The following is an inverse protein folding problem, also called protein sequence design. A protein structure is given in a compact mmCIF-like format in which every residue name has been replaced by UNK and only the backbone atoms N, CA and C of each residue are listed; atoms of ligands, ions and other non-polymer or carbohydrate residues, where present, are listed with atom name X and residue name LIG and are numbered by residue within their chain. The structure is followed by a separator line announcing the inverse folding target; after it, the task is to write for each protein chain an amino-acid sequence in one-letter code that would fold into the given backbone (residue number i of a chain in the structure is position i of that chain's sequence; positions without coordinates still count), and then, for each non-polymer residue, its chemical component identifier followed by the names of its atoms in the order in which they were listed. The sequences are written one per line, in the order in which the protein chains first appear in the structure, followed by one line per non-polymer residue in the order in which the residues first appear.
data_IF_875829831020
#
_entry.id   IF_875829831020
#
_cell.length_a   1.000
_cell.length_b   1.000
_cell.length_c   1.000
_cell.angle_alpha   90.00
_cell.angle_beta   90.00
_cell.angle_gamma   90.00
#
_symmetry.space_group_name_H-M   'P 1'
#
loop_
_entity.id
_entity.type
_entity.pdbx_description
1 polymer ?
#
# COMPACT_ATOMS: atom_id res chain seq x y z
N UNK A 1 29.56 -38.72 12.36
CA UNK A 1 28.73 -38.32 11.45
C UNK A 1 29.04 -37.81 10.38
N UNK A 2 29.06 -37.74 9.30
CA UNK A 2 29.86 -36.60 8.28
C UNK A 2 28.98 -35.33 7.88
N UNK A 3 29.34 -34.76 8.41
CA UNK A 3 28.45 -33.25 8.39
C UNK A 3 28.05 -32.77 6.97
N UNK A 4 27.19 -32.99 5.94
CA UNK A 4 27.08 -32.38 4.67
C UNK A 4 27.11 -31.12 4.53
N UNK A 5 28.53 -30.31 3.49
CA UNK A 5 28.64 -29.16 3.33
C UNK A 5 28.37 -28.84 2.20
N UNK A 6 27.80 -27.73 1.55
CA UNK A 6 28.07 -26.97 0.40
C UNK A 6 28.95 -25.72 -0.09
N UNK A 7 29.25 -25.62 -1.14
CA UNK A 7 30.00 -24.75 -1.03
C UNK A 7 28.98 -23.35 -2.18
N UNK A 8 28.74 -22.50 -1.58
CA UNK A 8 27.55 -21.52 -1.45
C UNK A 8 28.70 -20.72 -2.94
N UNK A 9 28.18 -20.15 -3.96
CA UNK A 9 28.84 -19.25 -4.83
C UNK A 9 28.94 -17.99 -4.43
N UNK A 10 30.49 -17.46 -4.46
CA UNK A 10 30.33 -16.16 -3.90
C UNK A 10 29.54 -14.87 -4.20
N UNK A 11 28.50 -15.03 -5.37
CA UNK A 11 27.66 -13.97 -5.84
C UNK A 11 26.35 -14.32 -4.70
N UNK A 12 26.29 -15.42 -4.21
CA UNK A 12 24.75 -15.42 -3.31
C UNK A 12 25.20 -15.25 -2.27
N UNK A 13 26.90 -15.08 -1.82
CA UNK A 13 27.14 -14.69 -0.35
C UNK A 13 27.11 -13.23 -0.12
N UNK A 14 27.54 -12.76 -1.74
CA UNK A 14 27.31 -11.07 -1.53
C UNK A 14 26.14 -10.63 -1.22
N UNK A 15 25.10 -11.09 -2.35
CA UNK A 15 24.09 -10.78 -2.64
C UNK A 15 23.30 -10.46 -1.17
N UNK A 16 23.61 -12.10 -0.26
CA UNK A 16 22.82 -12.10 0.90
C UNK A 16 23.39 -11.01 1.84
N UNK A 17 24.63 -10.28 1.83
CA UNK A 17 25.29 -9.15 2.63
C UNK A 17 24.44 -8.18 2.23
N UNK A 18 23.65 -8.23 1.06
CA UNK A 18 23.62 -6.57 0.91
C UNK A 18 22.17 -6.37 0.86
N UNK A 19 21.26 -7.91 1.19
CA UNK A 19 19.97 -7.24 1.17
C UNK A 19 19.47 -7.88 2.45
N UNK A 20 20.80 -8.55 3.18
CA UNK A 20 20.08 -8.67 4.95
C UNK A 20 20.97 -8.67 6.01
N UNK A 21 21.68 -7.10 5.34
CA UNK A 21 22.44 -6.63 6.52
C UNK A 21 21.90 -6.14 7.47
N UNK A 22 20.66 -5.98 7.69
CA UNK A 22 20.25 -5.05 8.68
C UNK A 22 19.37 -6.30 9.42
N UNK A 23 19.63 -7.56 8.99
CA UNK A 23 18.52 -8.71 9.64
C UNK A 23 19.78 -9.59 10.76
N UNK A 24 21.31 -9.62 9.86
CA UNK A 24 22.05 -10.61 10.22
C UNK A 24 22.79 -9.78 11.20
N UNK A 25 23.13 -10.16 12.40
CA UNK A 25 24.38 -10.26 13.36
C UNK A 25 25.75 -10.36 13.20
N UNK A 26 26.57 -9.30 13.87
CA UNK A 26 27.82 -9.17 13.51
C UNK A 26 28.69 -11.07 13.18
N UNK A 27 28.44 -11.98 13.93
CA UNK A 27 28.90 -13.24 14.11
C UNK A 27 28.42 -13.50 12.94
N UNK A 28 27.49 -13.04 12.29
CA UNK A 28 26.72 -14.22 10.69
C UNK A 28 27.22 -13.36 9.93
N UNK A 29 27.78 -12.41 9.52
CA UNK A 29 28.11 -11.44 8.84
C UNK A 29 29.67 -11.97 8.75
N UNK A 30 30.82 -12.11 10.00
CA UNK A 30 32.35 -12.80 9.84
C UNK A 30 31.97 -13.70 9.22
N UNK A 31 30.86 -15.00 9.38
CA UNK A 31 30.55 -16.50 9.28
C UNK A 31 30.52 -16.39 7.45
N UNK A 32 29.60 -15.25 7.07
CA UNK A 32 29.26 -15.59 5.54
C UNK A 32 30.87 -14.79 4.77
N UNK A 33 31.71 -13.96 5.84
CA UNK A 33 33.33 -13.57 4.94
C UNK A 33 34.23 -14.55 4.60
N UNK A 34 34.32 -15.50 5.55
CA UNK A 34 35.09 -16.53 6.54
C UNK A 34 34.70 -17.40 5.44
N UNK A 35 33.21 -17.45 4.70
CA UNK A 35 32.34 -18.47 3.71
C UNK A 35 32.81 -18.03 2.21
N UNK A 36 33.25 -16.53 2.08
CA UNK A 36 33.63 -16.16 0.44
C UNK A 36 34.81 -15.79 0.45
N UNK A 37 36.06 -16.09 1.21
CA UNK A 37 37.20 -16.48 1.19
C UNK A 37 37.48 -17.86 1.15
N UNK A 38 36.81 -18.68 1.18
CA UNK A 38 36.69 -20.19 0.86
C UNK A 38 37.68 -20.61 2.17
N UNK A 39 37.92 -20.28 3.26
CA UNK A 39 38.31 -20.33 4.47
C UNK A 39 37.73 -21.65 5.38
N UNK A 40 36.70 -21.77 5.02
CA UNK A 40 35.26 -22.74 5.99
C UNK A 40 34.16 -22.75 4.53
N UNK A 41 33.73 -24.13 4.87
CA UNK A 41 32.14 -24.34 3.89
C UNK A 41 31.36 -24.61 4.75
N UNK A 42 30.22 -23.93 4.50
CA UNK A 42 28.94 -24.05 5.39
C UNK A 42 28.15 -25.39 5.56
N UNK A 43 27.73 -26.03 6.33
CA UNK A 43 27.26 -27.09 6.73
C UNK A 43 25.29 -26.78 5.85
N UNK A 44 24.55 -27.84 5.89
CA UNK A 44 23.37 -27.66 5.36
C UNK A 44 22.52 -26.54 6.12
N UNK A 45 22.79 -27.23 7.82
CA UNK A 45 22.35 -26.69 8.70
C UNK A 45 22.32 -25.20 9.09
N UNK A 46 23.88 -24.84 8.51
CA UNK A 46 24.13 -23.43 8.91
C UNK A 46 23.24 -22.45 7.62
N UNK A 47 23.55 -23.33 6.46
CA UNK A 47 22.31 -22.79 5.40
C UNK A 47 21.15 -22.71 5.81
N UNK A 48 20.15 -23.28 6.58
CA UNK A 48 19.20 -23.35 6.80
C UNK A 48 18.62 -22.55 8.15
N UNK A 49 19.94 -22.35 9.04
CA UNK A 49 20.05 -21.53 9.55
C UNK A 49 19.52 -19.80 9.39
N UNK A 50 20.47 -19.96 8.49
CA UNK A 50 21.15 -18.40 7.61
C UNK A 50 19.70 -18.07 6.62
N UNK A 51 19.28 -19.48 5.85
CA UNK A 51 17.99 -18.80 5.72
C UNK A 51 16.80 -18.46 6.48
N UNK A 52 16.86 -18.37 7.75
CA UNK A 52 15.61 -18.08 8.16
C UNK A 52 15.92 -16.81 9.03
N UNK A 53 17.35 -16.83 9.10
CA UNK A 53 17.77 -15.31 9.76
C UNK A 53 18.03 -14.17 8.50
N UNK A 54 17.94 -14.46 7.11
CA UNK A 54 17.66 -13.38 6.15
C UNK A 54 16.72 -13.47 5.35
N UNK A 55 15.82 -14.18 5.47
CA UNK A 55 14.63 -14.51 5.01
C UNK A 55 14.84 -15.07 3.68
N UNK A 56 15.73 -14.80 2.96
CA UNK A 56 15.82 -15.61 2.20
C UNK A 56 15.61 -17.25 1.86
N UNK A 57 14.61 -17.31 0.56
CA UNK A 57 14.28 -18.99 0.91
C UNK A 57 15.63 -20.25 0.34
N UNK A 58 15.69 -20.63 0.82
CA UNK A 58 16.64 -21.68 1.82
C UNK A 58 17.47 -22.45 -0.31
N UNK A 59 16.28 -22.37 -1.14
CA UNK A 59 16.76 -22.98 -2.49
C UNK A 59 17.94 -22.02 -2.98
N UNK A 60 17.37 -20.39 -2.58
CA UNK A 60 18.67 -19.41 -3.55
C UNK A 60 20.23 -19.64 -3.15
N UNK A 61 20.70 -20.32 -2.01
CA UNK A 61 21.64 -20.42 -1.71
C UNK A 61 22.84 -21.36 -2.68
N UNK A 62 21.85 -22.58 -3.60
CA UNK A 62 22.06 -23.08 -4.21
C UNK A 62 22.46 -23.06 -5.71
N UNK A 63 21.81 -21.65 -6.10
CA UNK A 63 21.93 -20.81 -7.31
C UNK A 63 23.46 -20.69 -7.98
N UNK A 64 23.59 -20.61 -9.17
CA UNK A 64 24.93 -20.04 -9.83
C UNK A 64 25.21 -18.49 -9.73
N UNK A 65 23.76 -18.00 -9.77
CA UNK A 65 23.90 -16.47 -9.90
C UNK A 65 22.37 -16.18 -8.58
N UNK A 66 22.93 -14.59 -8.24
CA UNK A 66 21.71 -13.95 -7.19
C UNK A 66 20.16 -14.39 -8.06
N UNK A 67 18.89 -14.23 -7.81
CA UNK A 67 17.57 -14.89 -8.51
C UNK A 67 17.42 -13.11 -9.13
N UNK A 68 17.39 -13.24 -10.40
CA UNK A 68 16.87 -11.86 -11.00
C UNK A 68 15.70 -11.56 -10.21
N UNK A 69 15.31 -10.85 -9.53
CA UNK A 69 14.31 -10.39 -8.39
C UNK A 69 13.96 -9.43 -9.57
N UNK A 70 13.16 -9.66 -11.02
CA UNK A 70 12.42 -8.57 -11.47
C UNK A 70 11.14 -8.12 -10.05
N UNK A 71 12.11 -6.94 -9.99
CA UNK A 71 11.15 -5.64 -9.05
C UNK A 71 10.26 -5.45 -9.69
N UNK A 72 8.61 -6.05 -9.66
CA UNK A 72 7.92 -5.47 -10.26
C UNK A 72 8.18 -3.59 -10.20
N UNK A 73 8.05 -2.82 -10.72
CA UNK A 73 9.00 -1.60 -10.64
C UNK A 73 7.73 -0.92 -10.39
N UNK A 74 7.07 -1.05 -9.26
CA UNK A 74 5.95 -0.01 -8.41
C UNK A 74 6.48 0.63 -8.06
N UNK A 75 6.14 1.73 -8.31
CA UNK A 75 6.16 3.54 -7.79
C UNK A 75 5.82 3.42 -6.16
N UNK A 76 6.17 3.79 -5.23
CA UNK A 76 5.50 3.84 -4.37
C UNK A 76 5.41 5.13 -3.56
N UNK A 77 4.61 5.27 -3.28
CA UNK A 77 4.27 6.80 -2.72
C UNK A 77 5.32 6.78 -0.94
N UNK A 78 6.00 7.55 -1.53
CA UNK A 78 6.89 7.61 0.40
C UNK A 78 6.71 8.80 1.01
N UNK A 79 7.08 8.86 1.79
CA UNK A 79 7.14 10.46 3.38
C UNK A 79 7.55 11.57 2.36
N UNK A 80 8.58 11.86 1.69
CA UNK A 80 9.29 12.46 1.12
C UNK A 80 9.26 12.76 -0.58
N UNK A 81 8.20 11.53 -1.30
CA UNK A 81 8.28 11.44 -2.51
C UNK A 81 10.19 11.21 -3.27
N UNK A 82 10.82 10.16 -2.16
CA UNK A 82 12.07 10.41 -2.70
C UNK A 82 12.05 9.02 -3.34
N UNK A 83 12.76 8.43 -4.56
CA UNK A 83 13.08 6.83 -5.41
C UNK A 83 13.88 6.20 -4.24
N UNK A 84 13.04 5.15 -4.00
CA UNK A 84 13.37 3.59 -3.29
C UNK A 84 14.62 3.37 -3.63
N UNK A 85 15.70 3.22 -3.29
CA UNK A 85 16.94 3.05 -4.21
C UNK A 85 17.27 1.53 -3.76
N UNK A 86 16.59 0.96 -2.23
CA UNK A 86 16.82 -0.52 -1.87
C UNK A 86 15.16 -0.75 -1.13
N UNK A 87 14.37 -1.80 -1.96
CA UNK A 87 13.50 -2.15 -1.63
C UNK A 87 13.43 -3.33 -0.01
N UNK A 88 12.92 -3.35 0.27
CA UNK A 88 12.80 -4.30 2.03
C UNK A 88 12.26 -5.41 1.95
N UNK A 89 12.73 -6.61 1.98
CA UNK A 89 12.04 -7.84 2.01
C UNK A 89 10.55 -8.35 2.39
N UNK A 90 10.36 -7.20 3.33
CA UNK A 90 9.05 -7.23 3.68
C UNK A 90 7.87 -6.62 2.55
N UNK A 91 8.29 -5.40 1.88
CA UNK A 91 7.19 -4.68 0.79
C UNK A 91 7.56 -5.74 -0.46
N UNK A 92 8.72 -6.42 -0.81
CA UNK A 92 8.37 -7.45 -1.83
C UNK A 92 7.44 -8.22 -1.35
N UNK A 93 7.63 -9.04 -0.15
CA UNK A 93 6.30 -10.17 0.10
C UNK A 93 5.22 -9.62 0.09
N UNK A 94 5.03 -8.60 0.32
CA UNK A 94 3.58 -7.69 0.41
C UNK A 94 2.88 -7.33 -0.88
N UNK A 95 3.85 -7.18 -1.89
CA UNK A 95 3.72 -6.76 -3.29
C UNK A 95 3.35 -8.09 -3.78
N UNK A 96 4.29 -9.60 -3.80
CA UNK A 96 3.65 -10.69 -4.06
C UNK A 96 2.25 -10.83 -3.90
N UNK A 97 2.35 -10.90 -2.22
CA UNK A 97 1.06 -11.37 -1.81
C UNK A 97 -0.11 -10.33 -2.19
N UNK A 98 -0.01 -9.59 -2.70
CA UNK A 98 -1.03 -8.69 -3.43
C UNK A 98 -1.53 -8.99 -4.88
N UNK A 99 -0.31 -9.16 -5.26
CA UNK A 99 -0.46 -9.91 -6.92
C UNK A 99 -0.99 -10.89 -7.03
N UNK A 100 -0.64 -12.15 -5.90
CA UNK A 100 -1.22 -13.35 -5.83
C UNK A 100 -2.78 -13.57 -6.29
N UNK A 101 -3.17 -12.37 -5.04
CA UNK A 101 -4.79 -12.29 -4.93
C UNK A 101 -5.30 -11.66 -6.00
N UNK A 102 -4.70 -10.87 -6.85
CA UNK A 102 -5.35 -9.79 -7.89
C UNK A 102 -5.62 -10.90 -8.88
N UNK A 103 -4.21 -11.30 -9.23
CA UNK A 103 -4.03 -12.69 -10.49
C UNK A 103 -5.18 -14.11 -10.03
N UNK A 104 -5.59 -14.51 -8.59
CA UNK A 104 -6.36 -15.54 -8.58
C UNK A 104 -8.29 -14.64 -8.86
N UNK A 105 -8.26 -13.19 -7.99
CA UNK A 105 -9.37 -12.65 -8.26
C UNK A 105 -9.87 -12.32 -9.80
N UNK A 106 -8.95 -12.24 -10.57
CA UNK A 106 -8.80 -11.60 -11.92
C UNK A 106 -8.92 -13.40 -12.97
N UNK A 107 -8.42 -14.24 -12.45
CA UNK A 107 -8.85 -15.80 -13.24
C UNK A 107 -10.51 -15.70 -12.62
N UNK A 108 -10.74 -15.43 -11.66
CA UNK A 108 -12.03 -16.07 -10.72
C UNK A 108 -13.07 -14.81 -11.47
N UNK A 109 -13.28 -13.67 -11.78
CA UNK A 109 -13.89 -12.54 -12.08
C UNK A 109 -13.89 -13.34 -13.97
N UNK A 110 -12.80 -13.47 -14.43
CA UNK A 110 -13.11 -13.96 -15.61
C UNK A 110 -13.81 -15.49 -16.13
N UNK A 111 -13.60 -16.30 -15.34
CA UNK A 111 -14.16 -17.75 -15.13
C UNK A 111 -15.88 -17.58 -15.06
N UNK A 112 -16.13 -16.95 -13.71
CA UNK A 112 -17.43 -15.82 -13.70
C UNK A 112 -18.70 -15.15 -14.96
N UNK A 113 -17.56 -14.95 -16.07
CA UNK A 113 -18.42 -14.30 -16.42
C UNK A 113 -18.05 -12.33 -16.22
N UNK A 114 -17.50 -12.08 -15.01
CA UNK A 114 -17.73 -10.72 -14.58
C UNK A 114 -17.03 -9.64 -15.72
N UNK A 115 -17.72 -8.55 -16.28
CA UNK A 115 -17.46 -7.38 -17.03
C UNK A 115 -15.78 -6.55 -16.51
N UNK A 116 -15.05 -6.63 -17.35
CA UNK A 116 -13.75 -5.49 -16.68
C UNK A 116 -14.34 -4.51 -15.98
N UNK A 117 -13.53 -3.99 -14.80
CA UNK A 117 -13.83 -2.80 -14.38
C UNK A 117 -13.63 -1.28 -14.94
N UNK A 118 -14.50 -0.79 -14.87
CA UNK A 118 -14.69 0.54 -16.39
C UNK A 118 -14.28 1.62 -15.74
N UNK A 119 -13.77 1.70 -14.27
CA UNK A 119 -13.05 2.88 -13.97
C UNK A 119 -11.65 2.91 -14.36
N UNK A 120 -10.80 1.55 -14.62
CA UNK A 120 -9.66 1.45 -14.74
C UNK A 120 -9.11 1.82 -16.49
N UNK A 121 -8.59 2.79 -16.24
CA UNK A 121 -7.86 3.73 -17.48
C UNK A 121 -8.86 4.85 -17.99
N UNK A 122 -10.14 4.80 -17.52
CA UNK A 122 -11.04 5.99 -17.77
C UNK A 122 -10.71 7.67 -18.40
N UNK A 123 -9.38 7.92 -17.65
CA UNK A 123 -8.81 8.65 -17.83
C UNK A 123 -7.53 9.32 -18.95
N UNK A 124 -7.20 8.23 -19.52
CA UNK A 124 -6.25 7.89 -20.66
C UNK A 124 -6.24 9.14 -21.61
N UNK A 125 -7.05 9.51 -22.02
CA UNK A 125 -7.69 10.63 -22.96
C UNK A 125 -7.30 11.99 -22.34
N UNK A 126 -7.73 12.10 -21.19
CA UNK A 126 -8.18 13.34 -20.63
C UNK A 126 -7.03 14.09 -20.05
N UNK A 127 -5.55 14.72 -20.63
CA UNK A 127 -4.67 15.30 -20.52
C UNK A 127 -4.62 16.67 -20.37
N UNK A 128 -5.96 17.05 -21.22
CA UNK A 128 -6.21 18.72 -21.41
C UNK A 128 -7.20 18.77 -20.06
N UNK A 129 -8.08 18.56 -19.42
CA UNK A 129 -8.79 18.70 -18.20
C UNK A 129 -7.83 18.98 -17.02
N UNK A 130 -8.75 20.03 -16.64
CA UNK A 130 -8.23 20.18 -15.11
C UNK A 130 -7.97 19.59 -13.96
N UNK A 131 -7.37 19.89 -12.70
CA UNK A 131 -7.50 18.38 -12.19
C UNK A 131 -9.09 18.60 -11.36
N UNK A 132 -9.70 19.41 -11.12
CA UNK A 132 -10.95 19.96 -10.61
C UNK A 132 -12.23 19.23 -11.24
N UNK A 133 -11.91 19.25 -13.02
CA UNK A 133 -12.86 18.43 -13.81
C UNK A 133 -12.71 17.16 -13.61
N UNK A 134 -11.52 16.19 -13.17
CA UNK A 134 -10.71 15.30 -13.34
C UNK A 134 -11.60 14.63 -12.02
N UNK A 135 -11.82 15.55 -11.22
CA UNK A 135 -11.83 14.75 -10.11
C UNK A 135 -13.50 15.03 -9.51
N UNK A 136 -14.15 15.82 -10.60
CA UNK A 136 -15.73 16.08 -10.84
C UNK A 136 -16.03 14.28 -10.78
N UNK A 137 -15.43 14.49 -12.16
CA UNK A 137 -15.99 12.83 -12.72
C UNK A 137 -15.64 11.88 -12.33
N UNK A 138 -14.67 12.07 -11.25
CA UNK A 138 -14.41 10.41 -10.25
C UNK A 138 -15.57 10.75 -8.85
N UNK A 139 -15.57 11.62 -8.86
CA UNK A 139 -16.80 11.69 -7.83
C UNK A 139 -18.34 11.76 -8.39
N UNK A 140 -17.96 11.42 -9.58
CA UNK A 140 -19.64 11.68 -9.94
C UNK A 140 -19.57 9.90 -10.44
N UNK A 141 -18.92 9.38 -10.52
CA UNK A 141 -18.21 7.84 -10.86
C UNK A 141 -18.84 6.84 -9.90
N UNK A 142 -18.32 7.23 -8.42
CA UNK A 142 -18.55 6.98 -7.76
C UNK A 142 -20.46 6.98 -6.85
N UNK A 143 -20.90 8.04 -7.46
CA UNK A 143 -21.69 9.00 -6.91
C UNK A 143 -21.51 9.52 -5.48
N UNK A 144 -20.87 10.19 -5.36
CA UNK A 144 -20.61 11.15 -4.40
C UNK A 144 -20.64 12.67 -4.11
N UNK A 145 -20.78 12.99 -3.58
CA UNK A 145 -21.28 14.58 -3.19
C UNK A 145 -19.58 15.43 -3.39
N UNK A 146 -19.90 16.32 -3.43
CA UNK A 146 -18.35 17.56 -3.58
C UNK A 146 -18.13 17.62 -2.30
N UNK A 147 -19.19 17.55 -1.10
CA UNK A 147 -19.05 17.61 0.09
C UNK A 147 -18.41 16.08 1.15
N UNK A 148 -18.68 15.37 -0.01
CA UNK A 148 -19.00 13.94 1.04
C UNK A 148 -18.42 13.50 2.61
N UNK A 149 -17.10 14.11 2.26
CA UNK A 149 -16.41 13.97 3.49
C UNK A 149 -16.72 15.03 4.71
N UNK A 150 -17.15 15.99 4.80
CA UNK A 150 -17.63 16.64 5.58
C UNK A 150 -18.31 16.75 6.57
N UNK A 151 -19.57 16.15 6.60
CA UNK A 151 -20.69 15.58 7.43
C UNK A 151 -19.92 14.21 8.11
N UNK A 152 -19.01 13.65 8.01
CA UNK A 152 -18.55 12.23 8.37
C UNK A 152 -17.85 12.64 10.17
N UNK A 153 -17.96 11.90 11.18
CA UNK A 153 -17.62 11.91 12.54
C UNK A 153 -16.11 11.83 12.36
N UNK A 154 -15.47 11.23 11.82
CA UNK A 154 -14.01 10.89 11.92
C UNK A 154 -12.66 10.44 10.46
N UNK A 155 -11.66 10.67 10.57
CA UNK A 155 -10.66 10.04 9.80
C UNK A 155 -10.84 8.70 8.87
N UNK A 156 -11.13 7.94 10.37
CA UNK A 156 -11.35 6.29 10.07
C UNK A 156 -12.89 6.23 9.94
N UNK A 157 -13.94 7.06 9.60
CA UNK A 157 -15.53 6.95 9.17
C UNK A 157 -14.99 7.74 7.54
N UNK A 158 -14.27 8.25 7.24
CA UNK A 158 -14.20 8.95 5.99
C UNK A 158 -13.33 8.06 5.18
N UNK A 159 -12.39 7.71 5.73
CA UNK A 159 -11.55 6.21 5.01
C UNK A 159 -12.69 5.20 4.66
N UNK A 160 -13.29 4.79 5.83
CA UNK A 160 -14.06 3.24 5.85
C UNK A 160 -15.18 3.49 4.73
N UNK A 161 -15.70 4.09 4.84
CA UNK A 161 -16.98 4.99 3.87
C UNK A 161 -16.53 4.91 2.65
N UNK A 162 -15.35 5.79 2.01
CA UNK A 162 -15.03 5.51 0.67
C UNK A 162 -14.12 4.57 0.43
N UNK A 163 -13.95 3.36 1.21
CA UNK A 163 -13.22 2.09 1.24
C UNK A 163 -14.60 1.84 0.49
N UNK A 164 -15.30 1.80 1.20
CA UNK A 164 -16.71 1.00 0.92
C UNK A 164 -17.19 1.45 -0.45
N UNK A 165 -17.39 2.30 -0.65
CA UNK A 165 -17.82 2.80 -1.98
C UNK A 165 -17.03 2.27 -2.74
N UNK A 166 -15.47 2.30 -2.63
CA UNK A 166 -14.74 1.49 -4.21
C UNK A 166 -14.81 0.49 -4.03
N UNK A 167 -15.17 -0.48 -3.32
CA UNK A 167 -14.88 -1.85 -2.93
C UNK A 167 -16.23 -2.49 -3.70
N UNK A 168 -17.42 -1.51 -3.29
CA UNK A 168 -18.49 -1.99 -4.25
C UNK A 168 -18.71 -1.84 -5.70
N UNK A 169 -17.58 -1.37 -6.50
CA UNK A 169 -17.08 -0.78 -7.36
C UNK A 169 -16.37 -1.92 -8.40
N UNK A 170 -16.03 -2.90 -7.30
CA UNK A 170 -15.21 -4.10 -7.65
C UNK A 170 -13.67 -3.82 -7.49
N UNK A 171 -12.93 -2.34 -6.86
CA UNK A 171 -11.81 -2.23 -7.07
C UNK A 171 -11.66 -2.90 -5.61
N UNK A 172 -10.08 -3.79 -5.62
CA UNK A 172 -10.03 -4.37 -3.98
C UNK A 172 -9.54 -3.34 -3.47
N UNK A 173 -9.67 -2.71 -2.05
CA UNK A 173 -8.84 -2.01 -1.00
C UNK A 173 -8.30 -3.37 0.17
N UNK A 174 -7.06 -3.12 0.13
CA UNK A 174 -6.40 -4.26 1.21
C UNK A 174 -5.79 -2.97 2.11
N UNK A 175 -5.71 -3.50 3.61
CA UNK A 175 -4.53 -2.72 4.43
C UNK A 175 -3.97 -3.51 5.44
N UNK A 176 -2.73 -3.38 5.77
CA UNK A 176 -1.95 -3.96 7.04
C UNK A 176 -0.82 -2.61 7.30
N UNK A 177 -0.42 -3.48 8.79
CA UNK A 177 0.67 -2.93 8.92
C UNK A 177 2.03 -3.65 8.86
N UNK A 178 1.67 -4.82 8.57
CA UNK A 178 3.32 -6.15 8.78
C UNK A 178 2.48 -7.17 7.66
N UNK A 179 3.38 -8.08 7.11
CA UNK A 179 3.42 -8.89 6.45
C UNK A 179 2.64 -10.19 6.88
N UNK A 180 1.62 -10.61 6.16
CA UNK A 180 1.00 -11.94 6.91
C UNK A 180 0.51 -11.56 7.62
N UNK A 181 0.61 -12.58 8.74
CA UNK A 181 0.15 -12.96 10.19
C UNK A 181 1.41 -12.60 11.24
N UNK A 182 2.25 -12.20 10.31
CA UNK A 182 3.56 -11.77 11.70
C UNK A 182 3.58 -10.43 11.96
N UNK A 183 3.25 -9.98 13.17
CA UNK A 183 3.06 -8.88 13.96
C UNK A 183 4.84 -7.93 13.71
N UNK A 184 5.76 -9.24 13.40
CA UNK A 184 7.57 -9.03 13.33
C UNK A 184 7.55 -8.07 12.38
N UNK A 185 7.28 -8.54 11.77
CA UNK A 185 7.58 -8.52 10.14
C UNK A 185 6.93 -6.66 9.72
N UNK A 186 6.95 -6.00 10.57
CA UNK A 186 6.53 -4.66 10.38
C UNK A 186 6.93 -3.72 8.81
N UNK A 187 6.09 -3.48 7.99
CA UNK A 187 6.04 -2.42 7.16
C UNK A 187 6.66 -1.38 7.53
N UNK A 188 7.53 -0.64 6.68
CA UNK A 188 8.32 0.89 6.94
C UNK A 188 7.65 1.83 6.01
N UNK A 189 6.73 2.94 6.86
CA UNK A 189 6.39 3.55 6.40
C UNK A 189 7.04 5.02 5.47
N UNK A 190 8.79 4.96 6.21
CA UNK A 190 9.19 5.88 5.48
C UNK A 190 9.93 5.12 3.80
N UNK A 191 9.50 3.59 3.65
CA UNK A 191 9.44 3.25 2.53
C UNK A 191 8.57 3.52 1.67
N UNK A 192 7.08 2.71 1.85
CA UNK A 192 5.82 3.40 1.07
C UNK A 192 4.95 3.18 1.99
N UNK A 193 3.32 4.45 1.70
CA UNK A 193 2.26 4.58 1.92
C UNK A 193 1.33 3.59 1.88
N UNK A 194 1.40 3.36 0.15
CA UNK A 194 0.65 2.48 -0.61
C UNK A 194 0.79 2.32 -1.73
N UNK A 195 0.46 1.52 -2.74
CA UNK A 195 1.11 1.08 -3.84
C UNK A 195 -0.88 0.48 -4.71
N UNK A 196 -0.41 0.68 -5.53
CA UNK A 196 -1.82 0.18 -6.38
C UNK A 196 -1.32 -0.94 -7.99
N UNK A 197 -1.82 -2.31 -7.99
CA UNK A 197 -2.03 -3.02 -8.96
C UNK A 197 -3.23 -3.13 -9.73
N UNK A 198 -2.83 -2.27 -11.37
CA UNK A 198 -3.62 -2.11 -12.15
C UNK A 198 -4.07 -3.29 -13.06
N UNK A 199 -4.59 -3.92 -12.97
CA UNK A 199 -5.46 -4.83 -13.54
C UNK A 199 -6.64 -4.52 -14.02
N UNK A 200 -7.29 -5.26 -15.36
CA UNK A 200 -8.30 -4.87 -15.89
C UNK A 200 -9.93 -5.61 -15.02
N UNK A 201 -9.83 -6.50 -14.43
CA UNK A 201 -10.86 -6.91 -14.02
C UNK A 201 -10.50 -7.26 -12.19
N UNK A 202 -9.79 -7.10 -11.44
CA UNK A 202 -8.98 -7.32 -9.97
C UNK A 202 -7.84 -5.75 -9.91
N UNK A 203 -8.33 -5.29 -10.15
CA UNK A 203 -7.43 -3.86 -9.29
C UNK A 203 -7.75 -3.76 -8.29
N UNK A 204 -6.80 -3.61 -7.62
CA UNK A 204 -6.35 -3.54 -6.34
C UNK A 204 -5.40 -2.45 -5.45
N UNK A 205 -5.85 -1.37 -4.77
CA UNK A 205 -4.96 -0.84 -4.05
C UNK A 205 -4.46 -0.97 -2.75
N UNK A 206 -3.54 -1.16 -2.21
CA UNK A 206 -3.10 -1.60 -0.62
C UNK A 206 -2.64 -0.22 0.02
N UNK A 207 -3.09 0.01 1.60
CA UNK A 207 -2.45 0.65 2.40
C UNK A 207 -1.38 0.08 3.33
N UNK A 208 -0.80 1.03 3.84
CA UNK A 208 0.51 0.52 4.93
C UNK A 208 -0.55 1.16 6.06
N UNK A 209 -1.03 0.58 6.64
CA UNK A 209 -1.98 1.07 8.30
C UNK A 209 -0.77 1.54 9.37
N UNK A 210 0.19 1.81 9.49
CA UNK A 210 1.32 2.27 10.41
C UNK A 210 1.47 3.72 9.94
N UNK A 211 0.69 4.13 8.80
CA UNK A 211 0.61 5.57 8.54
C UNK A 211 -0.37 6.25 9.11
N UNK A 212 -0.05 7.74 9.68
CA UNK A 212 -1.59 8.13 10.67
C UNK A 212 -3.02 8.09 9.10
N UNK A 213 -3.70 7.82 10.49
CA UNK A 213 -5.61 7.76 10.16
C UNK A 213 -6.01 9.73 8.83
N UNK A 214 -5.12 10.09 8.87
CA UNK A 214 -5.44 11.66 8.43
C UNK A 214 -4.75 11.42 7.08
N UNK A 215 -3.35 10.43 6.77
CA UNK A 215 -2.47 10.22 5.37
C UNK A 215 -3.27 9.32 5.26
N UNK A 216 -3.79 8.01 5.55
CA UNK A 216 -4.81 7.05 4.53
C UNK A 216 -5.23 7.08 3.69
N UNK A 217 -6.46 8.32 4.14
CA UNK A 217 -7.13 8.81 3.21
C UNK A 217 -7.08 9.34 2.06
N UNK A 218 -6.04 10.62 2.02
CA UNK A 218 -5.22 10.96 0.76
C UNK A 218 -4.33 9.55 0.40
N UNK A 219 -3.79 8.81 0.78
CA UNK A 219 -3.34 7.59 -0.08
C UNK A 219 -4.05 7.16 -0.57
N UNK A 220 -5.20 6.28 0.01
CA UNK A 220 -6.09 5.67 -0.90
C UNK A 220 -6.56 6.52 -2.34
N UNK A 221 -7.28 8.01 -2.21
CA UNK A 221 -7.48 8.86 -3.28
C UNK A 221 -6.25 8.96 -4.10
N UNK A 222 -5.24 9.09 -3.89
CA UNK A 222 -4.09 8.97 -4.82
C UNK A 222 -3.69 8.01 -5.45
N UNK A 223 -4.12 6.03 -4.67
CA UNK A 223 -4.17 5.59 -5.39
C UNK A 223 -5.40 5.43 -6.32
N UNK A 224 -6.67 5.72 -5.87
CA UNK A 224 -7.56 5.57 -6.73
C UNK A 224 -7.38 6.78 -8.19
N UNK A 225 -6.67 7.53 -8.16
CA UNK A 225 -6.42 8.18 -9.38
C UNK A 225 -5.17 7.63 -10.17
N UNK A 226 -4.41 6.77 -9.61
CA UNK A 226 -3.40 6.05 -10.60
C UNK A 226 -4.34 5.05 -11.35
N UNK A 227 -5.45 4.14 -10.68
CA UNK A 227 -6.65 3.71 -11.21
C UNK A 227 -7.22 4.24 -12.48
N UNK A 228 -7.53 5.29 -12.23
CA UNK A 228 -8.26 6.49 -13.38
C UNK A 228 -7.38 6.10 -14.19
N UNK A 229 -6.52 6.88 -14.22
CA UNK A 229 -5.66 6.78 -15.41
C UNK A 229 -5.26 5.36 -16.06
N UNK A 230 -5.44 4.76 -15.42
CA UNK A 230 -4.81 2.75 -15.80
C UNK A 230 -3.42 3.04 -16.27
N UNK A 231 -2.54 4.38 -15.16
CA UNK A 231 -1.35 4.01 -15.55
C UNK A 231 -0.51 3.81 -14.00
N UNK A 232 0.32 2.65 -13.94
CA UNK A 232 1.35 2.94 -13.20
C UNK A 232 2.82 3.28 -14.49
N UNK A 233 3.53 4.47 -14.16
CA UNK A 233 3.93 4.90 -14.96
C UNK A 233 5.27 4.01 -15.20
N UNK A 234 5.21 2.98 -15.06
CA UNK A 234 6.05 1.67 -15.40
C UNK A 234 6.17 0.88 -16.91
N UNK A 235 4.63 1.02 -17.95
CA UNK A 235 4.64 0.65 -18.99
C UNK A 235 5.02 1.55 -19.84
N UNK A 236 5.43 3.10 -20.09
CA UNK A 236 6.36 3.74 -21.36
C UNK A 236 7.37 4.39 -20.81
N UNK A 237 8.88 3.67 -21.08
CA UNK A 237 9.70 3.69 -21.80
C UNK A 237 10.48 3.81 -22.71
N UNK A 238 10.06 4.69 -23.60
CA UNK A 238 11.07 5.50 -24.05
C UNK A 238 12.72 6.19 -23.66
N UNK A 239 13.46 5.50 -23.94
CA UNK A 239 14.75 5.66 -23.03
C UNK A 239 15.31 6.84 -23.73
N UNK A 240 14.83 8.08 -23.95
CA UNK A 240 15.45 9.02 -24.76
C UNK A 240 14.97 10.19 -23.96
N UNK A 241 14.34 10.30 -23.38
CA UNK A 241 13.40 11.52 -22.01
C UNK A 241 14.16 10.92 -20.94
N UNK A 242 14.60 12.20 -19.76
CA UNK A 242 15.63 11.65 -18.32
C UNK A 242 14.15 11.73 -17.63
N UNK A 243 14.20 10.21 -16.66
CA UNK A 243 13.17 9.75 -16.11
C UNK A 243 12.66 10.49 -14.97
N UNK A 244 13.27 11.14 -14.68
CA UNK A 244 13.20 12.06 -13.25
C UNK A 244 12.10 13.29 -13.33
N UNK A 245 11.91 13.49 -14.64
CA UNK A 245 10.60 15.07 -15.24
C UNK A 245 9.72 14.72 -16.16
N UNK A 246 9.66 13.62 -15.58
CA UNK A 246 7.96 13.17 -16.61
C UNK A 246 7.40 12.65 -15.55
N UNK A 247 7.77 11.69 -14.23
CA UNK A 247 7.44 11.25 -13.70
C UNK A 247 6.94 12.53 -12.53
N UNK A 248 7.73 13.54 -12.14
CA UNK A 248 7.61 14.85 -11.07
C UNK A 248 5.98 15.00 -11.64
N UNK A 249 5.58 15.52 -12.60
CA UNK A 249 4.80 16.25 -12.87
C UNK A 249 3.64 15.28 -13.13
N UNK A 250 3.51 14.04 -13.70
CA UNK A 250 2.37 13.08 -13.61
C UNK A 250 1.85 13.32 -11.68
N UNK A 251 2.81 12.60 -11.20
CA UNK A 251 3.00 12.70 -9.70
C UNK A 251 2.13 13.66 -8.95
N UNK A 252 2.46 15.48 -9.65
CA UNK A 252 2.03 16.42 -9.03
C UNK A 252 0.30 16.71 -9.82
N UNK A 253 0.06 16.22 -10.70
CA UNK A 253 -1.39 16.00 -11.62
C UNK A 253 -1.98 15.18 -10.14
N UNK A 254 -1.36 13.91 -9.91
CA UNK A 254 -2.60 12.47 -9.43
C UNK A 254 -2.04 14.07 -8.05
N UNK A 255 -1.56 14.33 -7.49
CA UNK A 255 -1.63 14.82 -6.38
C UNK A 255 -2.80 15.62 -6.15
N UNK A 256 -2.49 16.75 -7.09
CA UNK A 256 -3.85 17.97 -7.21
C UNK A 256 -5.08 17.04 -7.51
N UNK A 257 -5.17 15.99 -8.52
CA UNK A 257 -6.61 15.29 -8.85
C UNK A 257 -7.08 14.94 -7.17
N UNK A 258 -6.07 14.66 -6.34
CA UNK A 258 -6.63 13.65 -4.80
C UNK A 258 -6.78 14.67 -4.03
N UNK A 259 -6.36 16.16 -4.03
CA UNK A 259 -6.50 17.22 -3.52
C UNK A 259 -8.30 17.42 -3.24
N UNK A 260 -8.52 18.09 -4.77
CA UNK A 260 -9.49 18.34 -5.20
C UNK A 260 -10.77 17.09 -5.03
N UNK A 261 -10.24 16.06 -4.69
CA UNK A 261 -11.29 15.00 -4.63
C UNK A 261 -11.41 15.25 -2.86
N UNK A 262 -10.45 15.47 -2.40
CA UNK A 262 -10.81 15.74 -1.11
C UNK A 262 -11.14 17.36 -0.50
N UNK A 263 -10.55 18.32 -0.91
CA UNK A 263 -10.73 19.75 -0.67
C UNK A 263 -11.57 20.42 -2.13
N UNK A 264 -13.07 20.21 -2.11
CA UNK A 264 -13.48 20.85 -2.78
C UNK A 264 -13.05 22.29 -3.23
N UNK A 265 -12.95 23.14 -3.75
CA UNK A 265 -12.00 24.21 -3.59
C UNK A 265 -13.56 25.55 -3.18
N UNK A 266 -14.97 25.25 -3.26
CA UNK A 266 -15.99 25.99 -2.86
C UNK A 266 -16.28 25.73 -1.57
N UNK A 267 -16.34 24.80 -1.16
CA UNK A 267 -16.54 24.33 0.06
C UNK A 267 -15.35 24.83 1.26
N UNK A 268 -14.20 24.58 0.61
CA UNK A 268 -12.80 24.91 1.31
C UNK A 268 -12.92 26.50 1.86
N UNK A 269 -13.10 27.37 0.88
CA UNK A 269 -13.04 28.71 0.44
C UNK A 269 -14.09 29.31 1.80
N UNK A 270 -15.33 28.95 1.65
CA UNK A 270 -16.52 29.02 2.74
C UNK A 270 -16.37 29.10 3.90
N UNK A 271 -15.72 27.86 4.06
CA UNK A 271 -15.49 27.69 5.58
C UNK A 271 -14.48 28.05 6.22
N UNK A 272 -13.14 28.11 4.70
CA UNK A 272 -12.08 29.43 5.26
C UNK A 272 -12.55 30.68 5.88
N UNK A 273 -13.32 31.34 5.44
CA UNK A 273 -14.10 32.92 5.55
C UNK A 273 -15.07 32.92 6.82
N UNK A 274 -15.89 31.88 6.69
CA UNK A 274 -16.53 31.57 8.59
C UNK A 274 -16.07 31.70 9.52
N UNK A 275 -14.14 31.00 9.49
CA UNK A 275 -13.73 30.85 10.79
C UNK A 275 -13.05 32.01 10.82
N UNK A 276 -13.62 33.23 12.25
CA UNK A 276 -12.77 34.34 12.91
C UNK A 276 -11.68 33.48 13.93
N UNK A 277 -10.44 32.93 13.35
CA UNK A 277 -9.15 32.66 14.06
C UNK A 277 -8.41 32.74 12.95
N UNK A 278 -6.88 32.92 13.82
CA UNK A 278 -5.93 33.12 13.00
C UNK A 278 -5.66 31.78 11.95
N UNK A 279 -4.70 32.14 11.11
CA UNK A 279 -5.05 31.24 9.81
C UNK A 279 -3.99 29.98 10.34
N UNK A 280 -3.23 30.02 11.41
CA UNK A 280 -3.09 28.85 11.53
C UNK A 280 -3.64 27.66 12.75
N UNK A 281 -4.81 28.50 13.15
CA UNK A 281 -5.89 27.57 13.82
C UNK A 281 -6.76 27.55 12.45
N UNK A 282 -7.21 28.15 11.92
CA UNK A 282 -8.04 27.86 10.66
C UNK A 282 -7.41 26.13 10.02
N UNK A 283 -6.10 26.46 9.87
CA UNK A 283 -5.75 25.07 9.16
C UNK A 283 -5.83 23.75 9.78
N UNK A 284 -6.45 23.79 11.10
CA UNK A 284 -6.40 22.47 12.27
C UNK A 284 -7.88 22.36 12.04
N UNK A 285 -8.71 23.58 12.08
CA UNK A 285 -10.48 23.28 12.11
C UNK A 285 -10.92 23.07 10.66
N UNK A 286 -10.05 23.35 9.95
CA UNK A 286 -10.33 22.72 8.23
C UNK A 286 -10.09 21.58 7.92
N UNK A 287 -8.66 20.90 8.46
CA UNK A 287 -8.49 19.43 8.18
C UNK A 287 -9.43 18.63 9.00
N UNK A 288 -10.05 19.03 10.97
CA UNK A 288 -10.68 18.35 10.91
C UNK A 288 -12.30 18.44 10.36
N UNK A 289 -12.45 18.87 9.68
CA UNK A 289 -14.06 19.43 8.84
C UNK A 289 -13.26 18.09 8.13
N UNK A 290 -12.49 18.43 7.11
CA UNK A 290 -12.14 17.93 5.58
C UNK A 290 -11.73 16.56 5.87
N UNK A 291 -11.48 16.26 7.07
CA UNK A 291 -10.77 14.62 7.47
C UNK A 291 -9.74 14.55 6.99
N UNK A 292 -8.84 15.40 6.56
CA UNK A 292 -7.30 15.90 6.14
C UNK A 292 -6.77 15.62 7.47
N UNK A 293 -5.05 15.69 7.10
CA UNK A 293 -3.97 16.48 7.73
C UNK A 293 -3.78 17.98 7.58
N UNK A 294 -3.03 18.68 8.65
CA UNK A 294 -3.00 19.59 8.51
C UNK A 294 -1.76 20.35 8.05
N UNK A 295 -1.09 19.10 7.57
CA UNK A 295 -0.02 19.27 6.75
C UNK A 295 -0.78 19.80 4.91
N UNK A 296 -1.40 18.26 5.03
CA UNK A 296 -1.88 18.96 3.42
C UNK A 296 -3.26 20.19 3.62
N UNK A 297 -3.69 20.41 4.66
CA UNK A 297 -4.91 21.11 4.59
C UNK A 297 -3.89 22.56 3.77
N UNK A 298 -2.48 22.66 4.75
CA UNK A 298 -1.94 23.85 4.61
C UNK A 298 -1.19 23.91 3.04
N UNK A 299 -0.84 22.78 2.55
CA UNK A 299 -0.90 23.09 1.12
C UNK A 299 -1.69 23.42 0.47
N UNK A 300 -2.69 23.10 0.60
CA UNK A 300 -4.38 23.34 -0.27
C UNK A 300 -4.52 24.67 0.11
N UNK A 301 -4.42 25.06 1.48
CA UNK A 301 -4.72 26.95 1.36
C UNK A 301 -3.72 27.65 0.64
N UNK A 302 -2.40 27.46 0.52
CA UNK A 302 -1.41 27.76 0.11
C UNK A 302 -1.61 27.79 -1.29
N UNK A 303 -1.70 26.91 -2.31
CA UNK A 303 -2.30 26.53 -3.57
C UNK A 303 -3.37 27.96 -4.15
N UNK A 304 -4.33 27.95 -3.43
CA UNK A 304 -5.48 28.52 -3.00
C UNK A 304 -5.26 30.27 -2.85
N UNK A 305 -4.19 29.98 -2.39
CA UNK A 305 -3.16 32.06 -2.02
C UNK A 305 -4.27 32.69 -0.56
N UNK A 306 -4.21 31.53 0.29
CA UNK A 306 -5.07 32.17 1.30
C UNK A 306 -3.83 32.10 1.90
N UNK A 307 -3.04 31.48 2.43
CA UNK A 307 -1.65 31.72 3.50
C UNK A 307 -0.27 31.55 2.36
N UNK A 308 1.15 31.64 3.34
CA UNK A 308 2.01 32.16 2.92
C UNK A 308 2.75 30.66 2.37
N UNK A 309 4.28 30.80 2.25
CA UNK A 309 4.91 29.97 2.22
C UNK A 309 5.52 29.47 3.77
N UNK A 310 5.99 30.85 4.30
CA UNK A 310 5.76 30.82 5.81
C UNK A 310 5.04 30.04 6.70
N UNK A 311 4.05 29.96 7.28
CA UNK A 311 2.89 29.48 7.92
C UNK A 311 2.82 27.92 7.36
N UNK A 312 3.30 27.26 6.06
CA UNK A 312 3.20 25.74 5.20
C UNK A 312 4.55 25.28 6.30
N UNK A 313 5.82 26.10 6.28
CA UNK A 313 6.40 25.55 6.81
C UNK A 313 6.43 25.69 8.19
N UNK A 314 6.05 26.41 9.08
CA UNK A 314 5.49 26.08 10.64
C UNK A 314 4.57 24.93 11.04
N UNK A 315 3.98 24.63 10.05
CA UNK A 315 3.06 23.78 10.48
C UNK A 315 3.58 22.57 10.14
N UNK A 316 4.48 22.68 9.24
CA UNK A 316 5.53 21.55 9.09
C UNK A 316 6.13 20.83 9.95
N UNK A 317 6.86 22.00 10.59
CA UNK A 317 7.54 21.86 11.91
C UNK A 317 6.89 21.13 12.69
N UNK A 318 5.50 21.88 13.15
CA UNK A 318 4.63 21.47 14.28
C UNK A 318 4.46 19.99 14.36
N UNK A 319 3.74 19.25 13.09
CA UNK A 319 3.63 18.41 13.04
C UNK A 319 4.59 16.93 12.84
N UNK A 320 5.49 17.63 12.01
CA UNK A 320 6.78 16.57 12.68
C UNK A 320 7.21 16.46 13.48
N UNK A 321 7.25 17.16 14.57
CA UNK A 321 7.25 16.96 16.08
C UNK A 321 6.57 15.86 16.65
N UNK A 322 5.33 16.12 16.25
CA UNK A 322 4.24 14.75 16.87
C UNK A 322 4.34 13.64 16.73
N UNK A 323 5.12 12.81 17.04
CA UNK A 323 5.24 11.11 16.51
C UNK A 323 4.20 10.95 17.76
N UNK A 324 3.33 10.32 16.82
CA UNK A 324 2.32 9.44 18.20
C UNK A 324 2.46 8.41 18.91
N UNK A 325 3.49 8.56 19.75
CA UNK A 325 3.45 7.14 20.48
C UNK A 325 2.15 7.00 20.48
N UNK A 326 1.54 5.29 19.98
CA UNK A 326 0.15 4.65 20.30
C UNK A 326 0.54 4.00 21.31
N UNK A 327 -0.62 4.08 22.30
CA UNK A 327 -0.48 3.14 23.69
C UNK A 327 -1.75 2.76 23.32
N UNK A 328 -1.41 1.31 22.59
CA UNK A 328 -2.86 0.69 23.24
C UNK A 328 -2.43 -0.61 24.18
N UNK A 329 -3.26 -0.21 24.97
CA UNK A 329 -3.70 -1.52 26.14
C UNK A 329 -4.75 -2.34 25.62
N UNK A 330 -4.43 -3.23 25.80
CA UNK A 330 -4.91 -4.49 24.59
C UNK A 330 -5.05 -4.49 23.04
N UNK A 331 -4.98 -5.73 22.26
CA UNK A 331 -4.77 -5.92 21.28
C UNK A 331 -6.09 -6.18 20.43
N UNK A 332 -6.76 -5.87 19.67
CA UNK A 332 -8.11 -5.73 18.87
C UNK A 332 -8.05 -7.27 18.51
N UNK A 333 -9.49 -8.41 18.70
CA UNK A 333 -9.47 -10.01 18.41
C UNK A 333 -8.89 -9.98 16.79
N UNK A 334 -7.95 -10.97 17.01
CA UNK A 334 -7.28 -11.44 15.71
C UNK A 334 -8.16 -11.58 14.54
N UNK A 335 -9.40 -12.06 14.79
CA UNK A 335 -10.20 -12.69 13.33
C UNK A 335 -11.01 -11.44 13.10
N UNK A 336 -11.18 -10.16 14.03
CA UNK A 336 -11.90 -9.03 13.55
C UNK A 336 -10.97 -8.08 12.78
N UNK A 337 -9.35 -8.05 13.16
CA UNK A 337 -7.67 -7.50 12.14
C UNK A 337 -7.97 -8.28 11.49
N UNK A 338 -7.85 -9.38 11.34
CA UNK A 338 -8.00 -10.17 9.96
C UNK A 338 -9.22 -9.76 8.72
N UNK A 339 -10.76 -10.02 9.00
CA UNK A 339 -11.79 -9.21 8.70
C UNK A 339 -11.66 -7.75 8.05
N UNK A 340 -11.21 -7.05 8.91
CA UNK A 340 -10.89 -5.79 8.75
C UNK A 340 -9.54 -5.42 7.60
N UNK A 341 -8.42 -6.47 7.52
CA UNK A 341 -7.30 -6.24 6.68
C UNK A 341 -8.07 -6.45 4.98
N UNK A 342 -8.74 -7.71 5.16
CA UNK A 342 -8.95 -7.85 3.66
C UNK A 342 -10.81 -7.11 3.49
N UNK A 343 -9.82 -6.85 1.48
CA UNK A 343 -11.29 -6.45 1.27
C UNK A 343 -12.53 -7.77 1.25
N UNK A 344 -13.51 -6.93 1.54
CA UNK A 344 -14.70 -7.69 1.63
C UNK A 344 -15.10 -9.05 0.60
N UNK A 345 -15.22 -8.20 -0.60
CA UNK A 345 -15.76 -8.80 -2.18
C UNK A 345 -14.61 -9.79 -2.60
N UNK A 346 -13.33 -9.60 -1.89
CA UNK A 346 -12.45 -10.80 -2.17
C UNK A 346 -12.46 -11.80 -1.49
N UNK A 347 -12.45 -11.79 0.30
CA UNK A 347 -12.53 -12.31 0.81
C UNK A 347 -13.92 -13.49 0.73
N UNK A 348 -15.05 -12.87 0.30
CA UNK A 348 -16.41 -13.57 -0.25
C UNK A 348 -16.32 -14.42 -1.67
N UNK A 349 -15.20 -14.04 -2.68
CA UNK A 349 -15.11 -14.88 -3.43
C UNK A 349 -14.40 -16.06 -3.09
N UNK A 350 -13.36 -15.56 -3.02
CA UNK A 350 -12.30 -17.27 -2.50
C UNK A 350 -13.16 -18.27 -1.52
N UNK A 351 -13.99 -17.42 -0.75
CA UNK A 351 -15.38 -18.60 0.06
C UNK A 351 -16.32 -19.11 -0.63
N UNK A 352 -16.76 -18.44 -1.64
CA UNK A 352 -17.54 -18.90 -2.44
C UNK A 352 -17.09 -20.08 -3.41
N UNK A 353 -16.17 -20.08 -3.94
CA UNK A 353 -15.28 -20.45 -4.68
C UNK A 353 -14.52 -21.82 -4.32
N UNK A 354 -14.48 -21.63 -2.34
CA UNK A 354 -14.16 -23.02 -1.92
C UNK A 354 -14.98 -23.52 -1.74
N UNK A 355 -16.10 -23.37 -1.64
CA UNK A 355 -17.54 -23.73 -1.17
C UNK A 355 -18.37 -24.63 -2.15
N UNK A 356 -17.79 -24.36 -3.60
CA UNK A 356 -18.31 -24.75 -5.00
C UNK A 356 -17.14 -26.04 -5.75
N UNK A 357 -16.08 -26.09 -4.69
CA UNK A 357 -14.85 -27.06 -4.67
C UNK A 357 -13.68 -26.62 -5.97
N UNK A 358 -14.02 -25.07 -6.74
CA UNK A 358 -12.87 -24.80 -7.56
C UNK A 358 -11.84 -24.54 -6.99
N UNK A 359 -11.45 -23.99 -5.91
CA UNK A 359 -10.25 -23.46 -5.23
C UNK A 359 -10.37 -24.50 -3.83
N UNK A 360 -9.14 -24.80 -3.61
CA UNK A 360 -8.55 -26.16 -3.00
C UNK A 360 -8.74 -25.36 -1.38
N UNK A 361 -8.81 -25.90 -0.08
CA UNK A 361 -8.74 -25.01 1.34
C UNK A 361 -7.25 -24.72 1.24
N UNK A 362 -6.92 -25.03 0.89
CA UNK A 362 -4.71 -25.19 0.54
C UNK A 362 -4.60 -23.87 0.38
N UNK A 363 -5.04 -23.16 -1.25
CA UNK A 363 -5.30 -22.57 -1.83
C UNK A 363 -5.67 -21.00 -0.98
N UNK A 364 -7.25 -21.17 -0.30
CA UNK A 364 -7.94 -20.67 0.01
C UNK A 364 -7.27 -19.93 1.48
N UNK A 365 -6.92 -20.86 2.33
CA UNK A 365 -6.16 -20.48 3.31
C UNK A 365 -4.44 -19.39 3.07
N UNK A 366 -4.00 -19.57 1.63
CA UNK A 366 -2.99 -19.15 1.28
C UNK A 366 -3.72 -17.66 1.28
N UNK A 367 -4.67 -17.55 0.23
CA UNK A 367 -4.92 -16.40 -0.33
C UNK A 367 -5.82 -15.54 0.90
N UNK A 368 -6.49 -15.81 1.71
CA UNK A 368 -6.85 -15.35 3.05
C UNK A 368 -5.93 -14.90 4.16
N UNK A 369 -5.20 -15.65 4.26
CA UNK A 369 -4.03 -15.50 5.22
C UNK A 369 -4.36 -16.31 6.55
N UNK A 370 -4.78 -17.49 6.34
CA UNK A 370 -4.99 -18.40 7.79
C UNK A 370 -4.37 -19.92 7.40
N UNK A 371 -4.33 -19.96 8.69
CA UNK A 371 -3.50 -21.14 8.94
C UNK A 371 -3.57 -22.71 8.81
N UNK A 372 -5.47 -22.39 8.91
CA UNK A 372 -6.30 -23.69 9.73
C UNK A 372 -7.64 -23.78 9.21
N UNK A 373 -8.00 -24.61 9.38
CA UNK A 373 -9.67 -24.79 9.17
C UNK A 373 -10.45 -23.69 10.55
N UNK A 374 -9.70 -23.94 11.48
CA UNK A 374 -10.91 -23.60 12.10
C UNK A 374 -10.80 -21.65 12.21
N UNK A 375 -9.77 -21.14 12.17
CA UNK A 375 -9.33 -20.21 11.66
C UNK A 375 -10.33 -19.44 10.29
N UNK A 376 -10.03 -20.47 9.42
CA UNK A 376 -11.06 -20.35 8.01
C UNK A 376 -12.76 -19.73 8.31
N UNK A 377 -12.73 -21.06 9.05
CA UNK A 377 -14.46 -20.75 9.34
C UNK A 377 -14.57 -19.72 10.46
N UNK A 378 -14.01 -19.51 11.25
CA UNK A 378 -14.06 -18.04 11.81
C UNK A 378 -14.41 -17.01 11.02
N UNK A 379 -13.30 -16.75 9.97
CA UNK A 379 -13.03 -15.81 9.03
C UNK A 379 -14.30 -15.70 8.30
N UNK A 380 -14.58 -16.98 8.09
CA UNK A 380 -15.95 -17.38 6.92
C UNK A 380 -17.59 -16.75 7.87
N UNK A 381 -17.22 -16.92 8.82
CA UNK A 381 -19.00 -16.11 10.17
C UNK A 381 -18.80 -14.93 9.61
N UNK A 382 -17.45 -14.05 9.32
CA UNK A 382 -17.72 -12.96 10.24
C UNK A 382 -17.79 -12.12 8.46
N UNK A 383 -17.41 -12.93 7.28
CA UNK A 383 -17.43 -12.39 6.09
C UNK A 383 -19.30 -12.77 5.76
N UNK A 384 -19.78 -13.50 5.98
CA UNK A 384 -21.15 -13.69 5.84
C UNK A 384 -22.08 -12.72 6.61
N UNK A 385 -21.72 -12.73 8.29
CA UNK A 385 -22.33 -11.95 8.80
C UNK A 385 -22.64 -10.36 8.05
N UNK A 386 -21.61 -10.00 7.51
CA UNK A 386 -21.74 -8.55 6.69
C UNK A 386 -22.10 -8.79 6.28
N UNK A 387 -23.07 -9.57 5.30
CA UNK A 387 -23.75 -9.86 3.51
C UNK A 387 -25.19 -9.68 4.00
N UNK A 388 -25.31 -9.68 5.34
CA UNK A 388 -26.91 -9.51 5.75
C UNK A 388 -27.26 -8.32 6.20
#
# INVERSE_FOLDING_TARGET
MVTATFKVNNKILKWVLQIADDKLGVDWIDKIKVWMKGEKTPTIHQLQVLSKKSQIPFGNFFLSDPPMEEIPLLKFRTINNDEVTKVSSELLKMIDSMEMRSDWLEDYRIREGYSPILFVGMGKHNSQQSSEEIAKQILKFFNLKEDWNIQLKSNQNAFNYLRTIITSHGIVVETSSFVGNNTRDGLNINEFRAFVLIKRYAPLIFINTKDSQNARLFSLVHELVHLWYGKTELFNYNFQTDPKYLNKKFEQRVNKIAESIIFNKKYFIRYWDSIRNSDFEKIYKIAKKFKASPMATAITAKNYKLISQELVNEINKETSQFIVKSSHTGGPNFYDTLAYKLDHNFASAVINSTDQGDTTYLDAFNLLNVKNMHAYNELKARVEEKNK
#
